data_IF_030514896617
#
_entry.id   IF_030514896617
#
_cell.length_a   1.000
_cell.length_b   1.000
_cell.length_c   1.000
_cell.angle_alpha   90.00
_cell.angle_beta   90.00
_cell.angle_gamma   90.00
#
_symmetry.space_group_name_H-M   'P 1'
#
loop_
_entity.id
_entity.type
_entity.pdbx_description
1 polymer ?
#
# COMPACT_ATOMS: atom_id res chain seq x y z
N UNK A 1 -3.50 -7.58 16.65
CA UNK A 1 -3.57 -6.13 16.10
C UNK A 1 -2.29 -5.42 16.22
N UNK A 2 -1.20 -5.14 17.27
CA UNK A 2 -0.32 -4.40 17.40
C UNK A 2 1.19 -4.90 16.75
N UNK A 3 1.17 -6.17 16.80
CA UNK A 3 2.00 -6.79 16.58
C UNK A 3 2.02 -6.98 15.13
N UNK A 4 0.82 -7.74 14.50
CA UNK A 4 1.01 -7.50 12.80
C UNK A 4 1.10 -6.16 12.62
N UNK A 5 0.57 -5.09 13.12
CA UNK A 5 0.73 -3.90 12.24
C UNK A 5 2.06 -3.49 12.37
N UNK A 6 2.72 -3.99 13.70
CA UNK A 6 4.40 -3.45 13.54
C UNK A 6 4.87 -4.05 12.39
N UNK A 7 5.01 -5.66 12.14
CA UNK A 7 4.76 -6.15 11.09
C UNK A 7 5.50 -5.81 10.00
N UNK A 8 3.89 -5.70 9.19
CA UNK A 8 3.51 -5.06 8.33
C UNK A 8 4.14 -3.91 8.13
N UNK A 9 4.52 -2.75 8.90
CA UNK A 9 4.93 -1.66 8.52
C UNK A 9 6.38 -2.07 8.31
N UNK A 10 6.78 -2.64 8.70
CA UNK A 10 8.57 -3.04 8.86
C UNK A 10 8.85 -3.86 7.62
N UNK A 11 8.02 -4.90 7.27
CA UNK A 11 8.38 -5.88 6.21
C UNK A 11 7.83 -4.51 4.53
N UNK A 12 6.85 -3.64 4.78
CA UNK A 12 6.50 -2.72 3.79
C UNK A 12 7.77 -1.92 3.51
N UNK A 13 8.69 -1.36 4.69
CA UNK A 13 9.59 -0.86 4.20
C UNK A 13 11.01 -1.73 3.84
N UNK A 14 11.19 -2.70 4.35
CA UNK A 14 12.47 -3.36 3.95
C UNK A 14 12.45 -4.22 2.29
N UNK A 15 10.78 -3.92 2.18
CA UNK A 15 11.05 -4.62 0.91
C UNK A 15 10.65 -3.31 -0.73
N UNK A 16 10.48 -2.19 0.35
CA UNK A 16 10.81 -0.95 -0.94
C UNK A 16 12.45 -0.91 -0.64
N UNK A 17 13.28 -0.69 0.57
CA UNK A 17 14.28 -0.43 0.57
C UNK A 17 15.16 -1.58 -0.63
N UNK A 18 14.75 -3.02 -0.12
CA UNK A 18 15.70 -3.77 -1.15
C UNK A 18 15.38 -3.66 -2.47
N UNK A 19 13.52 -3.47 -3.02
CA UNK A 19 13.35 -3.14 -4.31
C UNK A 19 14.47 -1.66 -4.95
N UNK A 20 14.39 -0.82 -4.24
CA UNK A 20 15.10 -0.02 -4.38
C UNK A 20 16.63 -0.19 -4.88
N UNK A 21 17.37 -0.89 -4.03
CA UNK A 21 18.73 -1.26 -3.84
C UNK A 21 18.94 -2.01 -4.81
N UNK A 22 17.94 -3.39 -5.02
CA UNK A 22 17.83 -4.23 -6.22
C UNK A 22 18.25 -3.10 -7.46
N UNK A 23 17.26 -2.36 -7.54
CA UNK A 23 17.08 -1.70 -9.05
C UNK A 23 18.18 -0.88 -9.37
N UNK A 24 18.64 -0.18 -8.16
CA UNK A 24 20.38 0.41 -8.50
C UNK A 24 21.26 -0.07 -8.93
N UNK A 25 21.57 -1.41 -8.35
CA UNK A 25 22.68 -2.47 -8.81
C UNK A 25 22.18 -3.05 -9.71
N UNK A 26 20.95 -3.39 -10.37
CA UNK A 26 20.65 -4.11 -11.72
C UNK A 26 20.59 -3.19 -12.71
N UNK A 27 20.23 -1.94 -12.79
CA UNK A 27 19.87 -0.84 -13.82
C UNK A 27 19.29 -1.92 -14.94
N UNK A 28 18.52 -2.30 -14.76
CA UNK A 28 17.54 -3.60 -16.01
C UNK A 28 16.31 -3.48 -15.29
N UNK A 29 15.32 -4.15 -16.21
CA UNK A 29 13.81 -3.84 -15.88
C UNK A 29 13.86 -5.23 -14.89
N UNK A 30 14.67 -6.02 -14.56
CA UNK A 30 14.31 -6.58 -13.33
C UNK A 30 13.59 -6.09 -11.68
N UNK A 31 13.61 -4.44 -11.91
CA UNK A 31 12.94 -3.20 -11.01
C UNK A 31 11.87 -4.01 -11.04
N UNK A 32 11.26 -4.64 -12.04
CA UNK A 32 9.51 -4.26 -11.75
C UNK A 32 9.17 -5.59 -11.59
N UNK A 33 9.84 -6.79 -11.06
CA UNK A 33 9.45 -7.84 -10.36
C UNK A 33 9.40 -7.17 -8.64
N UNK A 34 10.73 -6.63 -8.30
CA UNK A 34 10.28 -5.95 -6.91
C UNK A 34 8.84 -5.00 -7.00
N UNK A 35 9.05 -3.97 -8.01
CA UNK A 35 7.81 -3.34 -7.82
C UNK A 35 6.72 -3.95 -7.68
N UNK A 36 6.53 -5.05 -8.31
CA UNK A 36 4.88 -6.57 -8.27
C UNK A 36 5.13 -6.74 -6.86
N UNK A 37 6.07 -7.14 -6.10
CA UNK A 37 6.35 -8.14 -4.82
C UNK A 37 5.86 -6.93 -3.69
N UNK A 38 6.16 -5.68 -3.63
CA UNK A 38 6.18 -4.21 -2.96
C UNK A 38 4.47 -3.96 -3.26
N UNK A 39 3.91 -4.00 -4.77
CA UNK A 39 2.18 -3.94 -4.72
C UNK A 39 1.60 -5.54 -4.20
N UNK A 40 2.13 -6.52 -4.35
CA UNK A 40 1.36 -7.62 -3.66
C UNK A 40 1.11 -7.80 -2.39
N UNK A 41 2.66 -7.63 -1.77
CA UNK A 41 2.48 -7.11 -0.24
C UNK A 41 1.70 -6.20 0.45
N UNK A 42 1.54 -4.90 0.23
CA UNK A 42 0.08 -4.01 0.06
C UNK A 42 -1.37 -4.71 -0.22
N UNK A 43 -1.31 -5.68 -1.54
CA UNK A 43 -2.12 -5.66 -1.51
C UNK A 43 -3.62 -6.79 -0.73
N UNK A 44 -2.34 -7.81 -0.32
CA UNK A 44 -2.46 -9.00 1.27
C UNK A 44 -2.70 -7.76 2.32
N UNK A 45 -2.04 -6.85 2.50
CA UNK A 45 -2.02 -6.05 4.11
C UNK A 45 -3.28 -5.27 4.10
N UNK A 46 -3.92 -4.88 2.96
CA UNK A 46 -5.06 -4.24 2.95
C UNK A 46 -6.19 -5.51 3.69
N UNK A 47 -5.95 -6.49 2.29
CA UNK A 47 -7.18 -7.59 2.96
C UNK A 47 -7.44 -7.93 4.05
N UNK A 48 -6.26 -7.74 5.05
CA UNK A 48 -6.10 -8.87 5.94
C UNK A 48 -6.79 -7.42 7.08
N UNK A 49 -6.39 -6.29 6.75
CA UNK A 49 -6.67 -5.03 7.53
C UNK A 49 -8.77 -5.05 7.32
N UNK A 50 -8.63 -5.09 6.33
CA UNK A 50 -10.68 -5.10 5.98
C UNK A 50 -10.98 -6.59 6.04
N UNK A 51 -10.41 -7.54 6.49
CA UNK A 51 -11.58 -8.77 7.02
C UNK A 51 -11.38 -8.97 8.39
N UNK A 52 -10.29 -7.99 9.28
CA UNK A 52 -10.23 -7.76 10.39
C UNK A 52 -10.71 -6.32 11.55
N UNK A 53 -11.52 -5.93 10.23
CA UNK A 53 -11.87 -4.58 10.87
C UNK A 53 -11.76 -3.20 11.19
N UNK A 54 -10.08 -3.40 11.02
CA UNK A 54 -8.86 -2.52 11.67
C UNK A 54 -9.07 -1.41 11.39
N UNK A 55 -9.56 0.02 11.79
CA UNK A 55 -9.71 1.51 11.45
C UNK A 55 -10.56 1.62 9.98
N UNK A 56 -11.27 0.75 9.60
CA UNK A 56 -11.70 1.24 8.46
C UNK A 56 -13.44 1.63 8.79
N UNK A 57 -13.42 2.92 9.83
CA UNK A 57 -14.57 3.66 10.27
C UNK A 57 -14.84 4.76 8.98
N UNK A 58 -15.89 4.77 8.79
CA UNK A 58 -16.09 4.91 7.09
C UNK A 58 -15.80 6.58 7.57
N UNK A 59 -15.11 7.29 6.65
CA UNK A 59 -14.25 8.87 6.24
C UNK A 59 -12.56 8.51 6.74
N UNK A 60 -12.21 7.20 7.36
CA UNK A 60 -11.46 7.45 7.92
C UNK A 60 -10.44 7.41 6.50
N UNK A 61 -8.87 7.96 6.59
CA UNK A 61 -7.82 7.79 5.66
C UNK A 61 -7.87 6.89 5.14
N UNK A 62 -7.68 5.28 5.81
CA UNK A 62 -7.34 4.13 5.77
C UNK A 62 -8.63 3.81 4.66
N UNK A 63 -9.84 4.22 5.14
CA UNK A 63 -11.23 3.73 4.45
C UNK A 63 -11.16 4.32 2.37
N UNK A 64 -10.69 5.77 2.77
CA UNK A 64 -10.07 6.46 1.87
C UNK A 64 -9.48 6.42 0.82
N UNK A 65 -8.22 5.55 1.37
CA UNK A 65 -7.33 4.36 0.38
C UNK A 65 -7.99 3.74 0.04
N UNK A 66 -8.57 1.98 0.79
CA UNK A 66 -8.89 1.34 0.36
C UNK A 66 -9.79 1.50 -1.01
N UNK A 67 -10.95 2.74 -0.75
CA UNK A 67 -11.72 3.05 -2.34
C UNK A 67 -10.99 3.40 -3.16
N UNK A 68 -10.11 4.04 -3.07
CA UNK A 68 -8.85 4.28 -3.87
C UNK A 68 -8.20 3.05 -4.69
N UNK A 69 -8.12 2.57 -4.44
CA UNK A 69 -7.03 1.19 -4.63
C UNK A 69 -8.30 0.02 -5.02
N UNK A 70 -9.55 0.30 -4.97
CA UNK A 70 -10.78 -0.41 -5.25
C UNK A 70 -11.47 -0.27 -6.42
N UNK A 71 -11.26 1.50 -6.51
CA UNK A 71 -11.48 2.48 -8.05
C UNK A 71 -10.29 1.39 -9.34
N UNK A 72 -8.87 1.71 -8.76
CA UNK A 72 -8.23 1.50 -9.57
C UNK A 72 -8.33 -0.06 -10.19
N UNK A 73 -8.52 -0.82 -9.34
CA UNK A 73 -8.56 -2.40 -9.54
C UNK A 73 -9.85 -2.51 -10.50
N UNK A 74 -10.74 -2.11 -10.36
CA UNK A 74 -12.23 -1.92 -11.15
C UNK A 74 -11.52 -1.33 -12.54
N UNK A 75 -10.89 -0.07 -12.31
CA UNK A 75 -10.88 0.52 -13.60
C UNK A 75 -9.31 -0.31 -14.82
N UNK A 76 -8.80 -1.16 -13.77
CA UNK A 76 -7.48 -1.73 -14.51
C UNK A 76 -8.49 -3.19 -15.27
N UNK A 77 -9.34 -3.79 -14.75
CA UNK A 77 -10.84 -4.94 -15.17
C UNK A 77 -10.83 -4.74 -16.10
N UNK A 78 -11.58 -2.94 -16.20
CA UNK A 78 -12.10 -2.92 -17.76
C UNK A 78 -11.34 -2.18 -18.34
N UNK A 79 -9.93 -1.97 -18.21
CA UNK A 79 -9.33 -1.34 -19.08
C UNK A 79 -8.71 -2.65 -19.92
N UNK A 80 -8.88 -4.19 -19.87
CA UNK A 80 -8.52 -4.97 -20.02
C UNK A 80 -9.50 -5.54 -21.24
N UNK A 81 -10.81 -5.07 -21.43
CA UNK A 81 -11.41 -4.74 -22.16
C UNK A 81 -11.70 -2.99 -23.51
N UNK A 82 -10.66 -2.71 -22.62
CA UNK A 82 -10.96 -0.92 -23.47
C UNK A 82 -9.72 -0.97 -23.75
N UNK A 83 -8.73 -1.28 -24.55
CA UNK A 83 -7.46 -1.15 -24.96
C UNK A 83 -6.56 0.57 -24.87
N UNK A 84 -7.57 1.40 -25.10
CA UNK A 84 -7.41 2.71 -25.15
C UNK A 84 -7.05 3.20 -23.52
N UNK A 85 -7.77 2.37 -22.50
CA UNK A 85 -7.44 2.73 -21.02
C UNK A 85 -6.50 1.93 -20.38
N UNK A 86 -6.55 1.16 -20.70
CA UNK A 86 -5.33 -0.07 -20.08
C UNK A 86 -4.33 0.83 -20.15
N UNK A 87 -3.64 1.11 -21.34
CA UNK A 87 -1.83 1.69 -21.16
C UNK A 87 -2.11 3.02 -20.51
N UNK A 88 -2.80 4.21 -21.07
CA UNK A 88 -2.78 5.27 -19.92
C UNK A 88 -2.78 5.34 -18.21
N UNK A 89 -3.59 3.88 -17.73
CA UNK A 89 -3.98 3.63 -16.58
C UNK A 89 -2.70 2.69 -15.95
N UNK A 90 -1.90 1.91 -17.18
CA UNK A 90 -0.76 1.45 -16.43
C UNK A 90 0.22 2.33 -16.14
N UNK A 91 0.45 3.14 -16.99
CA UNK A 91 1.09 4.26 -16.66
C UNK A 91 1.44 5.23 -15.02
N UNK A 92 0.21 5.84 -15.16
CA UNK A 92 -0.16 6.15 -13.50
C UNK A 92 -0.13 5.29 -12.50
N UNK A 93 -0.49 3.92 -13.11
CA UNK A 93 -0.54 3.22 -11.71
C UNK A 93 1.40 2.90 -11.13
N UNK A 94 2.20 2.82 -12.30
CA UNK A 94 3.55 2.40 -12.43
C UNK A 94 4.05 3.80 -11.92
N UNK A 95 3.34 5.29 -12.13
CA UNK A 95 3.86 5.80 -11.36
C UNK A 95 3.32 6.36 -9.81
N UNK A 96 2.40 6.32 -9.83
CA UNK A 96 1.43 6.45 -8.53
C UNK A 96 1.93 5.42 -7.53
N UNK A 97 2.15 4.01 -7.68
CA UNK A 97 2.57 3.10 -6.86
C UNK A 97 3.44 3.37 -5.90
N UNK A 98 4.67 3.82 -6.08
CA UNK A 98 5.72 4.31 -5.65
C UNK A 98 5.23 5.30 -4.36
N UNK A 99 3.97 6.50 -4.58
CA UNK A 99 3.63 6.88 -3.35
C UNK A 99 2.59 6.45 -2.83
N UNK A 100 1.94 5.81 -3.43
CA UNK A 100 0.94 4.93 -2.66
C UNK A 100 1.47 4.09 -1.66
N UNK A 101 2.61 3.39 -2.14
CA UNK A 101 3.22 2.63 -0.77
C UNK A 101 3.86 3.32 0.48
N UNK A 102 4.56 4.53 -0.08
CA UNK A 102 5.54 5.28 1.20
C UNK A 102 3.77 5.76 1.84
N UNK A 103 2.51 6.28 1.59
CA UNK A 103 1.71 6.87 1.98
C UNK A 103 0.85 5.79 2.90
N UNK A 104 0.39 4.51 2.23
CA UNK A 104 0.18 3.28 2.73
C UNK A 104 0.84 3.10 3.92
N UNK A 105 2.51 2.32 4.15
CA UNK A 105 3.22 2.10 5.14
C UNK A 105 2.70 3.39 6.11
N UNK A 106 2.99 4.86 5.39
CA UNK A 106 2.66 5.76 6.50
C UNK A 106 1.71 5.80 7.81
N UNK A 107 0.35 5.66 6.69
CA UNK A 107 -0.95 5.26 7.33
C UNK A 107 -0.64 4.04 8.67
N UNK A 108 0.07 2.73 8.66
CA UNK A 108 0.18 1.82 9.10
C UNK A 108 1.28 2.13 10.49
N UNK A 109 2.37 2.89 10.15
CA UNK A 109 3.04 3.68 11.45
C UNK A 109 2.45 4.61 12.31
N UNK A 110 1.20 4.98 11.44
CA UNK A 110 0.68 6.45 12.21
C UNK A 110 -0.57 5.96 13.40
N UNK A 111 -0.87 4.52 12.60
CA UNK A 111 -1.62 4.04 13.75
C UNK A 111 -1.26 2.75 14.82
N UNK A 112 -0.18 2.45 14.66
CA UNK A 112 0.66 2.01 15.99
C UNK A 112 0.95 2.67 16.39
N UNK A 113 1.81 3.98 15.67
CA UNK A 113 2.58 4.76 17.04
C UNK A 113 1.96 5.77 17.60
N UNK A 114 0.62 6.31 17.19
CA UNK A 114 0.02 7.46 17.59
C UNK A 114 -1.42 6.82 18.70
N UNK A 115 -2.30 5.56 17.18
CA UNK A 115 -3.39 4.96 17.65
C UNK A 115 -3.28 3.97 18.78
N UNK A 116 -2.26 3.48 18.95
CA UNK A 116 -2.35 2.15 19.66
C UNK A 116 -1.10 2.78 21.10
N UNK A 117 -1.13 4.25 21.25
CA UNK A 117 -0.65 4.63 22.51
C UNK A 117 -1.63 4.46 23.49
N UNK A 118 -1.23 4.57 25.04
CA UNK A 118 -2.03 3.93 26.17
C UNK A 118 -3.06 5.32 26.25
N UNK A 119 -4.29 5.00 26.59
CA UNK A 119 -5.48 6.15 26.46
C UNK A 119 -5.02 7.36 27.35
N UNK A 120 -4.12 7.07 28.40
CA UNK A 120 -3.74 8.61 29.13
C UNK A 120 -2.77 9.53 28.26
N UNK A 121 -1.91 8.87 27.25
CA UNK A 121 -0.95 9.49 26.28
C UNK A 121 -1.69 9.74 25.27
N UNK A 122 -2.95 10.08 24.99
CA UNK A 122 -3.73 10.17 23.50
C UNK A 122 -4.53 11.68 24.09
N UNK A 123 -4.66 11.75 25.33
CA UNK A 123 -4.99 13.32 25.89
C UNK A 123 -4.64 13.98 26.05
N UNK A 124 -3.27 14.13 25.66
CA UNK A 124 -2.33 15.31 25.79
C UNK A 124 -2.07 15.48 24.61
#
# INVERSE_FOLDING_TARGET
MKTFKTCDYCISIALMIATLIYGLIKLDHSFLLGYFVVGSWQMISMLVHIYSDWFNSKGSKRNVYHNVIRALLALLVIGFFVQGLLYPLLVIVFLAGPFMAVYYTHLCYQEVNVKMQRPLAQLK
#
